data_IF_305978724826
#
_entry.id   IF_305978724826
#
_cell.length_a   1.000
_cell.length_b   1.000
_cell.length_c   1.000
_cell.angle_alpha   90.00
_cell.angle_beta   90.00
_cell.angle_gamma   90.00
#
_symmetry.space_group_name_H-M   'P 1'
#
loop_
_entity.id
_entity.type
_entity.pdbx_description
1 polymer ?
#
# COMPACT_ATOMS: atom_id res chain seq x y z
N UNK A 1 -12.38 -1.57 4.02
CA UNK A 1 -11.08 -3.10 3.36
C UNK A 1 -10.46 -4.07 3.97
N UNK A 2 -9.19 -3.13 5.21
CA UNK A 2 -8.65 -3.91 6.12
C UNK A 2 -9.34 -4.73 7.17
N UNK A 3 -10.55 -4.82 7.30
CA UNK A 3 -11.88 -5.24 8.50
C UNK A 3 -12.26 -6.36 7.40
N UNK A 4 -12.42 -6.32 6.35
CA UNK A 4 -12.63 -7.94 5.33
C UNK A 4 -11.77 -8.47 5.10
N UNK A 5 -10.31 -8.55 4.79
CA UNK A 5 -9.39 -8.94 4.83
C UNK A 5 -9.38 -9.52 6.25
N UNK A 6 -9.13 -9.13 7.16
CA UNK A 6 -8.80 -9.56 8.57
C UNK A 6 -10.01 -10.81 8.96
N UNK A 7 -11.13 -10.19 8.81
CA UNK A 7 -12.33 -11.41 8.67
C UNK A 7 -11.94 -12.49 8.18
N UNK A 8 -11.87 -12.65 6.53
CA UNK A 8 -11.66 -13.78 5.87
C UNK A 8 -10.06 -14.33 6.27
N UNK A 9 -9.33 -13.59 7.16
CA UNK A 9 -8.15 -14.64 6.93
C UNK A 9 -8.26 -15.13 9.16
N UNK A 10 -9.74 -14.61 9.51
CA UNK A 10 -9.93 -14.77 11.32
C UNK A 10 -8.85 -14.41 12.00
N UNK A 11 -8.07 -12.97 11.86
CA UNK A 11 -7.67 -12.74 12.45
C UNK A 11 -7.93 -11.35 12.93
N UNK A 12 -7.72 -11.08 14.57
CA UNK A 12 -8.28 -9.83 14.91
C UNK A 12 -7.28 -8.13 14.48
N UNK A 13 -7.87 -7.46 13.81
CA UNK A 13 -6.96 -6.27 13.77
C UNK A 13 -7.01 -5.40 14.70
N UNK A 14 -5.74 -4.77 14.80
CA UNK A 14 -5.51 -3.71 15.41
C UNK A 14 -5.06 -2.86 14.69
N UNK A 15 -5.62 -1.52 14.76
CA UNK A 15 -4.95 -0.31 13.67
C UNK A 15 -4.24 1.12 14.80
N UNK A 16 -3.22 1.15 14.42
CA UNK A 16 -2.68 2.21 15.16
C UNK A 16 -2.63 3.42 14.04
N UNK A 17 -2.96 4.52 14.00
CA UNK A 17 -3.29 5.70 13.36
C UNK A 17 -1.99 6.66 14.11
N UNK A 18 -1.03 7.09 12.85
CA UNK A 18 0.24 7.72 12.63
C UNK A 18 -0.54 9.06 11.87
N UNK A 19 -0.31 10.08 12.68
CA UNK A 19 -0.13 11.38 12.07
C UNK A 19 1.69 11.32 11.05
N UNK A 20 1.42 11.28 9.86
CA UNK A 20 1.97 11.45 8.64
C UNK A 20 3.28 12.99 9.44
N UNK A 21 3.16 13.67 10.02
CA UNK A 21 3.63 14.91 10.36
C UNK A 21 4.94 14.31 11.36
N UNK A 22 3.94 13.27 12.15
CA UNK A 22 4.96 13.52 13.51
C UNK A 22 5.95 12.06 13.10
N UNK A 23 6.03 11.94 12.33
CA UNK A 23 7.25 11.41 11.85
C UNK A 23 8.63 12.14 11.27
N UNK A 24 8.20 13.42 10.83
CA UNK A 24 9.41 14.59 10.33
C UNK A 24 10.39 14.99 11.45
N UNK A 25 11.42 15.23 11.01
CA UNK A 25 12.81 15.89 11.85
C UNK A 25 12.51 17.22 12.52
N UNK A 26 11.03 17.62 12.16
CA UNK A 26 10.78 19.05 12.28
C UNK A 26 9.88 18.92 13.67
N UNK A 27 8.99 17.71 14.05
CA UNK A 27 8.36 17.27 14.96
C UNK A 27 9.40 16.39 16.06
N UNK A 28 10.61 16.03 15.63
CA UNK A 28 11.45 16.09 16.93
C UNK A 28 11.52 17.33 17.78
N UNK A 29 12.33 18.15 17.06
CA UNK A 29 12.44 19.94 17.51
C UNK A 29 11.18 20.42 18.45
N UNK A 30 10.25 20.17 17.73
CA UNK A 30 8.83 20.89 17.67
C UNK A 30 8.28 20.22 18.90
N UNK A 31 7.81 18.99 18.96
CA UNK A 31 7.23 18.13 19.89
C UNK A 31 7.60 17.13 20.01
N UNK A 32 8.45 16.62 20.86
CA UNK A 32 9.49 15.54 20.73
C UNK A 32 8.47 14.18 21.19
N UNK A 33 7.90 14.66 22.19
CA UNK A 33 6.66 13.43 22.38
C UNK A 33 6.08 12.94 21.46
N UNK A 34 5.81 13.41 20.83
CA UNK A 34 4.79 12.99 19.81
C UNK A 34 5.65 12.42 18.72
N UNK A 35 6.39 12.96 18.22
CA UNK A 35 7.68 12.65 17.43
C UNK A 35 8.25 11.03 17.69
N UNK A 36 8.45 10.67 19.43
CA UNK A 36 8.85 9.66 19.79
C UNK A 36 7.37 8.96 20.01
N UNK A 37 5.96 8.92 20.18
CA UNK A 37 5.20 7.89 20.00
C UNK A 37 5.28 7.53 18.90
N UNK A 38 4.83 8.21 17.89
CA UNK A 38 4.74 8.23 16.42
C UNK A 38 5.39 7.17 15.72
N UNK A 39 7.17 7.72 15.81
CA UNK A 39 8.01 6.18 16.28
C UNK A 39 8.02 5.06 16.25
N UNK A 40 7.55 5.40 17.62
CA UNK A 40 7.07 3.99 18.43
C UNK A 40 6.07 3.06 18.05
N UNK A 41 4.95 3.61 17.57
CA UNK A 41 3.72 2.49 16.76
C UNK A 41 4.05 2.28 15.46
N UNK A 42 4.84 3.30 14.40
CA UNK A 42 5.39 2.67 13.10
C UNK A 42 6.53 1.35 13.56
N UNK A 43 7.25 1.33 14.30
CA UNK A 43 8.57 0.23 14.58
C UNK A 43 8.07 -0.85 15.23
N UNK A 44 6.58 -0.83 15.77
CA UNK A 44 6.12 -1.87 16.57
C UNK A 44 5.03 -2.64 15.72
N UNK A 45 5.10 -2.05 14.26
CA UNK A 45 3.89 -2.94 13.61
C UNK A 45 4.59 -3.70 12.45
N UNK A 46 3.36 -4.43 12.32
CA UNK A 46 3.86 -5.99 11.59
C UNK A 46 3.20 -5.71 10.27
N UNK A 47 2.83 -4.64 9.57
CA UNK A 47 2.45 -4.37 8.40
C UNK A 47 2.35 -2.70 8.52
N UNK A 48 2.39 -1.63 6.95
CA UNK A 48 2.33 -0.33 6.91
C UNK A 48 1.67 -0.22 5.77
N UNK A 49 0.17 0.22 5.87
CA UNK A 49 -0.45 1.00 4.97
C UNK A 49 -0.64 2.50 4.74
N UNK A 50 0.45 3.16 3.36
CA UNK A 50 0.52 4.33 3.14
C UNK A 50 -1.08 4.82 2.00
N UNK A 51 -2.16 5.06 2.72
CA UNK A 51 -3.15 5.61 1.87
C UNK A 51 -2.62 6.89 0.85
N UNK A 52 -4.06 7.21 -0.10
CA UNK A 52 -3.72 7.93 -0.80
C UNK A 52 -3.79 9.98 0.17
N UNK A 53 -3.44 10.75 -0.79
CA UNK A 53 -3.38 11.97 0.25
C UNK A 53 -3.31 13.50 -0.84
N UNK A 54 -3.24 14.17 -0.60
CA UNK A 54 -3.17 15.46 -1.93
C UNK A 54 -2.59 16.58 -0.69
N UNK A 55 -1.64 17.53 -1.62
CA UNK A 55 -0.66 18.29 -0.77
C UNK A 55 0.33 17.52 -0.50
N UNK A 56 1.10 18.99 -0.34
CA UNK A 56 2.50 18.13 0.35
C UNK A 56 2.41 18.23 1.80
N UNK A 57 1.81 18.34 2.53
CA UNK A 57 1.58 18.38 4.40
C UNK A 57 1.61 16.66 4.83
N UNK A 58 2.84 16.53 5.29
CA UNK A 58 2.77 15.08 5.71
C UNK A 58 3.77 13.97 4.66
N UNK A 59 4.22 14.46 3.77
CA UNK A 59 4.63 13.27 2.69
C UNK A 59 6.26 12.73 3.07
N UNK A 60 6.90 13.86 3.56
CA UNK A 60 7.90 13.60 4.30
C UNK A 60 7.98 12.70 5.56
N UNK A 61 6.99 12.54 5.89
CA UNK A 61 6.97 11.54 6.70
C UNK A 61 6.13 10.07 6.18
N UNK A 62 5.70 9.84 5.42
CA UNK A 62 4.97 8.90 4.55
C UNK A 62 6.40 8.33 3.61
N UNK A 63 7.58 9.31 3.11
CA UNK A 63 8.61 9.12 2.87
C UNK A 63 9.40 7.75 3.89
N UNK A 64 9.58 8.13 4.98
CA UNK A 64 9.92 7.92 6.08
C UNK A 64 9.57 6.88 6.43
N UNK A 65 8.42 6.25 6.41
CA UNK A 65 7.57 5.55 6.78
C UNK A 65 8.09 4.54 5.72
N UNK A 66 8.22 4.72 4.25
CA UNK A 66 7.98 3.30 3.27
C UNK A 66 9.61 3.28 3.46
N UNK A 67 10.27 4.00 3.24
CA UNK A 67 12.06 3.45 3.71
C UNK A 67 11.96 2.83 4.49
N UNK A 68 11.18 2.68 6.24
CA UNK A 68 11.42 1.99 7.04
C UNK A 68 10.75 0.80 6.95
N UNK A 69 9.96 0.70 5.88
CA UNK A 69 9.29 -1.15 5.74
C UNK A 69 9.96 -1.70 4.61
N UNK A 70 10.45 -0.79 3.45
CA UNK A 70 11.54 -1.21 2.85
C UNK A 70 12.71 -1.74 3.54
N UNK A 71 13.63 -0.82 4.05
CA UNK A 71 15.02 -1.36 5.09
C UNK A 71 14.42 -2.42 5.95
N UNK A 72 13.29 -2.32 6.65
CA UNK A 72 13.29 -3.49 7.78
C UNK A 72 12.37 -5.19 7.27
N UNK A 73 11.85 -4.81 6.09
CA UNK A 73 11.17 -5.82 5.50
C UNK A 73 9.78 -6.20 5.87
N UNK A 74 9.28 -5.29 6.68
CA UNK A 74 7.72 -4.72 7.29
C UNK A 74 6.96 -4.69 6.00
N UNK A 75 6.10 -5.85 5.85
CA UNK A 75 4.67 -5.62 4.36
C UNK A 75 4.32 -3.89 4.38
N UNK A 76 4.38 -4.07 3.40
CA UNK A 76 4.27 -2.41 2.90
C UNK A 76 2.61 -2.76 1.70
N UNK A 77 1.67 -1.74 1.43
CA UNK A 77 0.74 -1.23 1.06
C UNK A 77 0.73 0.42 0.39
N UNK A 78 1.06 0.62 -0.45
CA UNK A 78 0.88 2.23 -0.53
C UNK A 78 -0.18 2.14 -2.07
N UNK A 79 -0.94 3.10 -1.46
CA UNK A 79 -2.14 3.05 -2.55
C UNK A 79 -2.04 4.96 -3.07
N UNK A 80 -2.21 4.77 -3.96
CA UNK A 80 -2.40 6.46 -5.00
C UNK A 80 -1.11 6.67 -4.70
N UNK A 81 -1.05 8.17 -3.93
CA UNK A 81 0.03 8.47 -3.53
C UNK A 81 1.09 7.64 -2.93
N UNK A 82 0.26 6.90 -2.13
CA UNK A 82 1.35 5.87 -1.29
C UNK A 82 2.49 5.31 -2.21
N UNK A 83 1.75 5.04 -3.43
CA UNK A 83 2.88 4.07 -4.61
C UNK A 83 3.70 5.24 -5.39
N UNK A 84 3.19 6.29 -4.98
CA UNK A 84 4.16 7.50 -5.79
C UNK A 84 5.65 8.09 -4.57
N UNK A 85 5.34 7.89 -3.16
CA UNK A 85 5.85 7.78 -2.02
C UNK A 85 6.95 6.83 -2.22
N UNK A 86 6.12 5.76 -2.83
CA UNK A 86 7.59 4.43 -2.46
C UNK A 86 8.16 4.60 -3.52
N UNK A 87 8.03 5.26 -4.77
CA UNK A 87 8.94 5.22 -5.90
C UNK A 87 10.13 6.57 -5.27
N UNK A 88 9.52 7.35 -4.86
CA UNK A 88 10.30 8.69 -4.87
C UNK A 88 11.19 8.18 -3.57
N UNK A 89 10.83 7.93 -2.66
CA UNK A 89 11.92 6.96 -1.95
C UNK A 89 12.81 5.97 -2.17
N UNK A 90 12.64 5.49 -3.00
CA UNK A 90 13.56 3.87 -3.32
C UNK A 90 14.58 5.11 -4.73
N UNK A 91 14.23 6.11 -5.00
CA UNK A 91 15.03 6.99 -6.10
C UNK A 91 16.00 7.44 -5.18
N UNK A 92 15.41 7.98 -3.89
CA UNK A 92 16.10 9.13 -2.57
C UNK A 92 17.66 8.16 -2.41
N UNK A 93 17.22 6.75 -1.67
CA UNK A 93 17.60 5.94 -0.75
C UNK A 93 18.59 4.91 -1.94
N UNK A 94 17.92 4.38 -2.88
CA UNK A 94 18.60 3.06 -3.25
C UNK A 94 19.43 3.75 -4.78
N UNK A 95 18.99 4.58 -5.58
CA UNK A 95 19.76 5.70 -7.01
C UNK A 95 20.61 6.50 -6.37
N UNK A 96 20.57 7.20 -4.83
CA UNK A 96 21.25 8.59 -3.87
C UNK A 96 20.50 9.43 -4.78
N UNK A 97 19.26 9.36 -5.35
CA UNK A 97 18.93 10.80 -6.09
C UNK A 97 18.32 11.47 -4.88
N UNK A 98 18.99 12.02 -4.14
CA UNK A 98 18.67 12.96 -2.97
C UNK A 98 17.57 14.05 -3.25
N UNK A 99 17.36 15.04 -3.98
CA UNK A 99 16.49 15.75 -4.54
C UNK A 99 15.29 14.86 -4.95
N UNK A 100 15.24 13.79 -5.77
CA UNK A 100 14.40 13.58 -6.28
C UNK A 100 13.05 13.42 -5.44
N UNK A 101 11.91 14.01 -6.35
CA UNK A 101 10.36 14.11 -6.03
C UNK A 101 9.71 14.19 -6.96
N UNK A 102 8.36 14.35 -6.54
CA UNK A 102 7.02 14.84 -7.26
C UNK A 102 7.24 16.14 -7.82
N UNK A 103 7.04 16.66 -9.00
CA UNK A 103 6.48 17.87 -9.67
C UNK A 103 5.14 18.43 -9.28
N UNK A 104 4.21 17.60 -8.00
CA UNK A 104 3.27 18.51 -7.23
C UNK A 104 3.83 18.70 -6.10
N UNK A 105 5.04 18.70 -5.41
CA UNK A 105 5.63 18.99 -3.90
C UNK A 105 6.77 20.18 -4.32
N UNK A 106 7.98 19.27 -5.33
CA UNK A 106 8.70 20.24 -5.89
C UNK A 106 8.68 20.63 -7.04
N UNK A 107 8.41 21.50 -7.83
CA UNK A 107 8.48 22.03 -8.96
C UNK A 107 9.97 22.01 -9.46
N UNK A 108 11.08 22.19 -8.82
CA UNK A 108 12.38 22.39 -8.94
C UNK A 108 13.49 21.66 -8.93
N UNK A 109 12.75 20.21 -8.60
CA UNK A 109 13.51 19.03 -8.49
C UNK A 109 14.29 18.92 -9.65
N UNK A 110 16.02 18.47 -9.87
CA UNK A 110 16.09 17.78 -11.22
C UNK A 110 15.60 16.58 -11.14
N UNK A 111 15.48 15.45 -10.24
CA UNK A 111 15.21 14.54 -10.52
C UNK A 111 13.64 14.01 -10.07
N UNK A 112 12.82 14.61 -11.43
CA UNK A 112 11.41 14.21 -11.36
C UNK A 112 10.60 12.79 -11.38
N UNK A 113 10.98 12.37 -10.13
CA UNK A 113 10.39 10.70 -10.19
C UNK A 113 8.62 10.40 -10.62
N UNK A 114 8.21 11.52 -10.58
CA UNK A 114 6.62 11.67 -10.39
C UNK A 114 6.32 13.13 -10.68
N UNK A 115 5.66 13.23 -12.30
CA UNK A 115 5.47 14.04 -12.66
C UNK A 115 4.04 13.88 -13.49
N UNK A 116 3.41 15.36 -13.75
CA UNK A 116 1.84 15.91 -13.90
C UNK A 116 1.74 14.99 -15.62
N UNK A 117 1.07 14.32 -15.70
CA UNK A 117 0.61 13.64 -16.71
C UNK A 117 -0.63 13.58 -17.08
N UNK A 118 -1.55 14.57 -17.17
CA UNK A 118 -3.45 14.45 -16.93
C UNK A 118 -3.28 13.66 -18.43
N UNK A 119 -4.68 12.72 -18.35
CA UNK A 119 -5.55 12.39 -19.43
C UNK A 119 -6.06 13.65 -20.55
N UNK A 120 -5.88 13.59 -21.83
CA UNK A 120 -6.83 14.46 -22.31
C UNK A 120 -7.81 14.01 -22.57
N UNK A 121 -8.90 15.33 -22.35
CA UNK A 121 -10.84 15.14 -22.57
C UNK A 121 -10.64 15.23 -24.05
N UNK A 122 -11.35 15.13 -24.96
CA UNK A 122 -12.05 15.59 -26.19
C UNK A 122 -13.66 16.81 -25.97
N UNK A 123 -13.93 16.52 -24.22
CA UNK A 123 -15.16 17.20 -24.14
C UNK A 123 -14.88 18.50 -22.89
N UNK A 124 -13.28 18.09 -22.42
CA UNK A 124 -13.04 19.38 -21.34
C UNK A 124 -11.39 19.71 -22.07
N UNK A 125 -11.74 21.32 -22.00
CA UNK A 125 -10.40 21.77 -22.02
C UNK A 125 -9.82 22.12 -21.05
N UNK A 126 -8.60 21.48 -20.87
CA UNK A 126 -7.36 21.45 -19.61
C UNK A 126 -7.25 20.06 -19.36
N UNK A 127 -6.17 19.89 -18.42
CA UNK A 127 -5.65 18.50 -18.53
C UNK A 127 -6.54 17.99 -17.05
N UNK A 128 -7.04 17.02 -17.85
CA UNK A 128 -8.54 16.11 -16.60
C UNK A 128 -7.67 15.24 -15.88
N UNK A 129 -8.37 15.07 -14.55
CA UNK A 129 -7.84 13.84 -13.54
C UNK A 129 -8.10 12.53 -14.29
N UNK A 130 -6.93 11.57 -13.86
CA UNK A 130 -7.20 10.38 -14.19
C UNK A 130 -8.49 9.34 -13.44
N UNK A 131 -9.77 8.97 -13.63
CA UNK A 131 -10.96 9.36 -12.95
C UNK A 131 -11.58 7.95 -13.42
N UNK A 132 -11.98 7.15 -12.57
CA UNK A 132 -13.04 6.30 -12.74
C UNK A 132 -12.39 4.72 -12.95
N UNK A 133 -12.90 3.40 -13.61
CA UNK A 133 -12.41 2.32 -13.82
C UNK A 133 -11.57 2.09 -15.17
N UNK A 134 -10.30 1.99 -14.83
CA UNK A 134 -9.28 1.51 -15.92
C UNK A 134 -8.76 0.32 -15.90
N UNK A 135 -8.44 -0.33 -17.02
CA UNK A 135 -7.57 -1.74 -16.98
C UNK A 135 -6.27 -1.60 -16.53
N UNK A 136 -5.68 -1.83 -16.07
CA UNK A 136 -3.99 -2.37 -15.47
C UNK A 136 -3.81 -3.91 -15.96
N UNK A 137 -2.99 -4.04 -17.15
CA UNK A 137 -2.49 -5.10 -17.14
C UNK A 137 -1.03 -5.50 -16.65
N UNK A 138 -1.23 -7.09 -16.20
CA UNK A 138 0.15 -7.18 -15.35
C UNK A 138 1.11 -7.68 -16.70
N UNK A 139 2.19 -7.04 -15.93
CA UNK A 139 3.53 -7.19 -17.16
C UNK A 139 4.73 -8.22 -16.76
N UNK A 140 4.75 -8.66 -15.65
CA UNK A 140 5.56 -9.67 -15.00
C UNK A 140 4.30 -10.58 -14.45
N UNK A 141 4.63 -11.96 -14.90
CA UNK A 141 3.30 -12.96 -14.33
C UNK A 141 3.48 -13.65 -13.34
N UNK A 142 4.44 -13.57 -12.81
CA UNK A 142 4.93 -14.36 -11.06
C UNK A 142 4.98 -13.25 -10.25
N UNK A 143 4.86 -12.05 -10.15
CA UNK A 143 4.17 -11.24 -9.36
C UNK A 143 3.52 -11.23 -8.15
N UNK A 144 3.65 -10.99 -7.34
CA UNK A 144 2.77 -11.11 -5.93
C UNK A 144 1.43 -10.74 -6.25
N UNK A 145 1.43 -9.21 -6.97
CA UNK A 145 -0.41 -8.76 -7.46
C UNK A 145 -0.76 -9.41 -8.09
N UNK A 146 -0.45 -10.12 -9.24
CA UNK A 146 -0.10 -11.31 -10.16
C UNK A 146 -1.64 -12.34 -9.81
N UNK A 147 -0.60 -12.96 -8.62
CA UNK A 147 -1.40 -14.05 -7.91
C UNK A 147 -2.40 -14.18 -6.98
N UNK A 148 -2.05 -12.79 -6.05
CA UNK A 148 -2.82 -12.45 -5.19
C UNK A 148 -4.65 -12.41 -6.39
N UNK A 149 -4.51 -11.68 -7.41
CA UNK A 149 -5.73 -11.46 -8.41
C UNK A 149 -6.09 -12.52 -9.01
N UNK A 150 -5.53 -13.82 -9.02
CA UNK A 150 -5.80 -15.10 -9.63
C UNK A 150 -5.54 -15.50 -10.72
N UNK A 151 -3.70 -15.02 -11.08
CA UNK A 151 -3.09 -14.95 -12.45
C UNK A 151 -3.76 -14.87 -13.68
N UNK A 152 -5.00 -13.59 -13.41
CA UNK A 152 -5.50 -12.96 -14.52
C UNK A 152 -4.41 -12.03 -15.36
N UNK A 153 -4.71 -11.74 -16.34
CA UNK A 153 -3.63 -10.75 -16.83
C UNK A 153 -3.79 -9.30 -16.84
N UNK A 154 -5.30 -8.95 -17.08
CA UNK A 154 -5.23 -7.78 -16.38
C UNK A 154 -6.52 -8.10 -15.20
N UNK A 155 -7.12 -6.39 -14.82
CA UNK A 155 -7.66 -6.23 -13.51
C UNK A 155 -8.42 -4.63 -14.25
N UNK A 156 -9.66 -4.49 -13.37
CA UNK A 156 -10.67 -3.41 -13.61
C UNK A 156 -10.13 -2.67 -12.60
N UNK A 157 -9.57 -1.72 -12.05
CA UNK A 157 -9.72 -1.09 -11.03
C UNK A 157 -9.98 0.04 -10.71
N UNK A 158 -10.22 1.59 -9.98
CA UNK A 158 -10.59 2.85 -9.50
C UNK A 158 -9.81 3.17 -9.38
N UNK A 159 -9.36 4.69 -10.40
CA UNK A 159 -8.65 5.62 -10.00
C UNK A 159 -9.07 7.26 -10.09
N UNK A 160 -8.09 8.17 -8.89
CA UNK A 160 -8.40 9.07 -8.94
C UNK A 160 -7.03 9.92 -8.31
N UNK A 161 -6.51 10.27 -9.58
CA UNK A 161 -5.19 10.85 -9.52
C UNK A 161 -4.95 12.11 -10.80
N UNK A 162 -4.15 12.37 -10.73
CA UNK A 162 -3.11 13.28 -11.75
C UNK A 162 -2.09 13.52 -12.28
N UNK A 163 -0.73 12.61 -11.26
CA UNK A 163 0.27 12.56 -10.79
C UNK A 163 1.01 10.92 -11.91
N UNK A 164 2.03 10.50 -12.21
CA UNK A 164 2.19 9.48 -12.63
C UNK A 164 3.69 9.40 -12.66
N UNK A 165 3.94 7.86 -12.69
CA UNK A 165 5.72 8.06 -12.44
C UNK A 165 5.92 8.35 -13.35
N UNK A 166 7.53 8.84 -13.43
CA UNK A 166 7.31 9.92 -14.68
C UNK A 166 8.40 8.57 -16.04
N UNK A 167 7.79 8.64 -16.91
CA UNK A 167 8.47 7.05 -17.97
C UNK A 167 10.26 7.40 -17.85
N UNK A 168 11.16 8.47 -17.93
CA UNK A 168 12.04 8.48 -18.35
C UNK A 168 13.33 8.21 -17.01
N UNK A 169 12.60 8.07 -15.65
CA UNK A 169 12.69 7.49 -14.68
C UNK A 169 12.79 5.95 -14.47
N UNK A 170 11.87 4.94 -15.47
CA UNK A 170 11.37 3.58 -15.22
C UNK A 170 12.72 2.92 -15.53
N UNK A 171 13.37 2.91 -16.15
CA UNK A 171 14.63 1.56 -16.59
C UNK A 171 15.43 1.72 -15.50
N UNK A 172 15.77 3.08 -14.97
CA UNK A 172 16.54 3.13 -13.81
C UNK A 172 16.57 2.43 -12.67
N UNK A 173 14.69 3.05 -11.96
CA UNK A 173 14.34 2.10 -11.70
C UNK A 173 14.27 1.01 -11.41
N UNK A 174 13.51 0.33 -12.67
CA UNK A 174 13.83 -0.97 -12.54
C UNK A 174 15.26 -1.77 -13.18
N UNK A 175 16.40 -1.12 -13.57
CA UNK A 175 17.64 -1.57 -13.01
C UNK A 175 18.25 -1.10 -12.24
N UNK A 176 17.73 -0.90 -10.63
CA UNK A 176 18.31 -1.05 -9.56
C UNK A 176 17.19 -2.33 -8.43
N UNK A 177 15.95 -2.62 -9.36
CA UNK A 177 15.23 -3.59 -8.52
C UNK A 177 13.88 -3.38 -8.05
N UNK A 178 13.77 -2.21 -8.71
CA UNK A 178 12.08 -2.07 -8.18
C UNK A 178 11.14 -2.40 -9.26
N UNK A 179 10.32 -3.05 -9.60
CA UNK A 179 9.86 -3.71 -10.54
C UNK A 179 8.30 -2.82 -10.97
N UNK A 180 7.88 -2.41 -11.85
CA UNK A 180 7.25 -2.32 -12.31
C UNK A 180 5.94 -3.09 -13.20
N UNK A 181 5.45 -3.90 -12.12
CA UNK A 181 4.64 -5.16 -12.65
C UNK A 181 3.03 -5.36 -13.07
N UNK A 182 2.83 -4.09 -13.41
CA UNK A 182 1.17 -3.45 -14.03
C UNK A 182 1.92 -2.16 -14.85
N UNK A 183 0.79 -2.27 -16.00
CA UNK A 183 0.44 -1.21 -16.71
C UNK A 183 -0.69 -0.79 -17.48
N UNK A 184 -1.01 0.80 -17.58
CA UNK A 184 -2.24 0.78 -18.09
C UNK A 184 -1.86 0.19 -19.51
N UNK A 185 -3.20 0.55 -20.65
CA UNK A 185 -3.41 0.00 -21.63
C UNK A 185 -2.38 0.69 -23.05
N UNK A 186 -1.56 2.01 -22.45
CA UNK A 186 -1.01 2.35 -23.11
C UNK A 186 0.84 2.14 -23.17
N UNK A 187 0.59 1.05 -22.08
CA UNK A 187 2.18 0.65 -21.39
C UNK A 187 3.08 2.26 -21.16
N UNK A 188 2.47 3.54 -20.82
CA UNK A 188 3.36 4.39 -20.74
C UNK A 188 3.07 4.52 -19.16
N UNK A 189 1.84 4.23 -18.46
CA UNK A 189 2.02 4.60 -16.92
C UNK A 189 1.45 3.27 -16.61
N UNK A 190 2.60 3.78 -15.47
CA UNK A 190 2.87 2.63 -14.60
C UNK A 190 1.66 2.35 -13.22
N UNK A 191 1.27 1.48 -13.02
CA UNK A 191 0.05 1.12 -12.45
C UNK A 191 0.42 0.43 -10.69
N UNK A 192 1.08 -0.39 -10.58
CA UNK A 192 1.43 -1.33 -9.66
C UNK A 192 3.11 -1.47 -9.66
N UNK A 193 3.80 -1.04 -8.91
CA UNK A 193 4.98 -1.44 -8.44
C UNK A 193 5.35 -2.20 -7.41
N UNK A 194 6.50 -3.35 -7.72
CA UNK A 194 6.94 -4.28 -6.56
C UNK A 194 8.18 -4.31 -6.14
N UNK A 195 8.48 -4.35 -4.46
CA UNK A 195 9.80 -5.02 -4.56
C UNK A 195 10.51 -6.46 -4.37
N UNK A 196 11.24 -7.10 -5.61
CA UNK A 196 10.38 -8.58 -5.57
C UNK A 196 11.28 -9.09 -3.98
N UNK A 197 12.41 -8.92 -3.92
CA UNK A 197 12.92 -9.37 -2.51
C UNK A 197 12.54 -9.06 -1.32
N UNK A 198 11.27 -8.37 -1.53
CA UNK A 198 10.49 -7.88 0.28
C UNK A 198 9.27 -8.61 -0.05
N UNK A 199 9.43 -9.28 1.22
CA UNK A 199 8.04 -10.39 1.78
C UNK A 199 6.59 -9.60 1.17
N UNK A 200 6.15 -8.23 1.24
CA UNK A 200 5.44 -7.32 0.72
C UNK A 200 5.65 -6.27 0.57
N UNK A 201 5.91 -5.94 -0.81
CA UNK A 201 6.16 -4.53 -0.88
C UNK A 201 5.95 -4.39 -2.05
N UNK A 202 3.96 -3.88 -2.03
CA UNK A 202 3.25 -3.58 -2.74
C UNK A 202 2.48 -1.92 -3.14
N UNK A 203 2.91 -1.29 -4.03
CA UNK A 203 2.31 0.34 -4.31
C UNK A 203 1.43 0.21 -5.36
N UNK A 204 0.46 0.62 -5.56
CA UNK A 204 -0.50 0.70 -6.58
C UNK A 204 -0.85 1.78 -6.90
N UNK A 205 -1.48 2.40 -8.25
CA UNK A 205 -1.91 3.85 -8.41
C UNK A 205 -3.70 4.04 -8.42
N UNK A 206 -3.90 2.59 -8.15
CA UNK A 206 -5.66 2.62 -8.25
C UNK A 206 -6.37 2.69 -6.46
N UNK A 207 -7.25 2.61 -6.15
CA UNK A 207 -7.58 2.07 -5.18
C UNK A 207 -8.25 0.98 -4.65
N UNK A 208 -7.75 0.32 -4.42
CA UNK A 208 -8.51 -1.23 -4.23
C UNK A 208 -9.16 -1.49 -3.21
N UNK A 209 -9.34 -0.60 -2.20
CA UNK A 209 -10.26 -0.70 -0.86
C UNK A 209 -11.57 -0.24 -1.74
N UNK A 210 -12.33 0.49 -2.78
CA UNK A 210 -13.42 0.63 -3.32
C UNK A 210 -13.87 -0.64 -4.21
N UNK A 211 -13.13 -1.73 -4.14
CA UNK A 211 -13.74 -3.08 -4.83
C UNK A 211 -13.83 -4.02 -3.51
N UNK A 212 -12.91 -3.54 -2.85
CA UNK A 212 -13.64 -4.76 -1.13
C UNK A 212 -15.05 -4.56 -0.69
N UNK A 213 -15.34 -5.88 -0.95
CA UNK A 213 -16.85 -6.66 0.13
C UNK A 213 -16.60 -7.43 0.96
N UNK A 214 -17.64 -7.49 2.05
CA UNK A 214 -17.51 -8.60 3.40
C UNK A 214 -18.00 -9.69 2.38
N UNK A 215 -16.94 -11.08 2.51
CA UNK A 215 -17.24 -12.89 1.63
C UNK A 215 -16.09 -12.22 0.34
N UNK A 216 -15.53 -11.17 0.16
CA UNK A 216 -14.68 -10.69 -0.86
C UNK A 216 -13.85 -9.55 -0.61
N UNK A 217 -13.19 -9.90 -0.49
CA UNK A 217 -11.94 -8.76 0.36
C UNK A 217 -11.26 -8.46 -0.71
N UNK A 218 -10.54 -6.96 -0.36
CA UNK A 218 -9.59 -6.65 -1.99
C UNK A 218 -8.38 -7.69 -1.73
N UNK A 219 -7.86 -8.14 -2.83
CA UNK A 219 -6.89 -8.92 -3.03
C UNK A 219 -5.20 -8.39 -2.23
N UNK A 220 -5.25 -7.19 -2.35
CA UNK A 220 -4.06 -6.39 -1.89
C UNK A 220 -3.97 -6.28 -0.70
N UNK A 221 -5.18 -6.08 -0.27
CA UNK A 221 -5.36 -6.04 1.25
C UNK A 221 -5.45 -7.12 1.93
N UNK A 222 -5.58 -8.26 1.36
CA UNK A 222 -5.88 -9.57 1.88
C UNK A 222 -4.07 -9.89 1.89
N UNK A 223 -3.33 -9.81 0.76
CA UNK A 223 -2.17 -10.12 1.20
C UNK A 223 -1.33 -9.44 2.05
N UNK A 224 -1.68 -8.09 2.57
CA UNK A 224 -0.86 -7.30 3.19
C UNK A 224 -1.19 -8.01 4.58
N UNK A 225 -2.73 -8.34 4.87
CA UNK A 225 -2.67 -8.85 6.20
C UNK A 225 -1.90 -10.54 6.83
N UNK A 226 -1.93 -11.38 5.15
CA UNK A 226 -1.87 -12.60 5.27
C UNK A 226 -0.10 -11.87 5.34
N UNK A 227 0.45 -10.88 4.82
CA UNK A 227 1.96 -10.68 4.90
C UNK A 227 2.64 -10.80 6.23
N UNK A 228 1.79 -9.91 6.99
CA UNK A 228 1.89 -9.39 8.30
C UNK A 228 1.76 -10.71 9.60
N UNK A 229 0.83 -11.61 9.03
CA UNK A 229 0.72 -12.60 9.83
C UNK A 229 1.62 -13.97 9.42
N UNK A 230 2.73 -13.79 8.47
CA UNK A 230 3.30 -15.05 8.00
C UNK A 230 2.78 -15.84 7.27
N UNK A 231 1.63 -15.40 6.28
CA UNK A 231 0.41 -16.57 5.82
C UNK A 231 0.78 -16.38 4.33
N UNK A 232 1.07 -15.59 3.86
CA UNK A 232 1.22 -15.14 1.98
C UNK A 232 1.49 -15.89 1.27
N UNK A 233 2.48 -17.17 1.47
CA UNK A 233 2.85 -18.05 0.95
C UNK A 233 1.63 -19.12 0.54
N UNK A 234 1.15 -19.44 2.06
CA UNK A 234 -0.22 -20.37 1.92
C UNK A 234 -1.11 -19.75 0.98
N UNK A 235 -1.42 -18.50 1.62
CA UNK A 235 -2.51 -17.70 0.50
C UNK A 235 -2.16 -17.91 -0.76
N UNK A 236 -1.26 -17.65 -1.50
CA UNK A 236 -0.83 -17.53 -2.68
C UNK A 236 -1.02 -19.32 -2.79
N UNK A 237 -0.46 -19.79 -2.84
CA UNK A 237 -0.43 -21.42 -3.27
C UNK A 237 -2.02 -22.28 -3.30
N UNK A 238 -2.70 -21.70 -2.44
CA UNK A 238 -3.83 -22.35 -1.86
C UNK A 238 -4.89 -21.76 -3.33
N UNK A 239 -4.51 -20.03 -3.90
CA UNK A 239 -5.25 -19.79 -4.54
C UNK A 239 -4.85 -19.95 -5.89
N UNK A 240 -4.31 -21.10 -6.10
CA UNK A 240 -3.84 -22.14 -7.41
C UNK A 240 -4.78 -22.97 -7.64
N UNK A 241 -5.26 -23.76 -6.52
CA UNK A 241 -6.10 -24.93 -6.39
C UNK A 241 -7.06 -24.80 -6.76
N UNK A 242 -8.09 -23.94 -6.52
CA UNK A 242 -9.58 -23.93 -6.90
C UNK A 242 -9.88 -24.39 -8.18
N UNK A 243 -9.14 -25.55 -8.70
CA UNK A 243 -10.59 -26.08 -9.81
C UNK A 243 -10.88 -27.65 -8.99
N UNK A 244 -12.20 -27.54 -8.71
CA UNK A 244 -13.18 -28.89 -8.23
C UNK A 244 -12.67 -29.43 -6.69
N UNK A 245 -13.05 -29.08 -5.77
CA UNK A 245 -13.42 -29.44 -4.31
C UNK A 245 -15.02 -29.55 -3.77
N UNK A 246 -15.86 -30.08 -4.25
CA UNK A 246 -17.02 -29.77 -3.41
C UNK A 246 -16.58 -30.77 -1.83
N UNK A 247 -16.51 -29.94 -1.03
CA UNK A 247 -16.04 -30.49 0.53
C UNK A 247 -17.98 -30.78 0.86
N UNK A 248 -18.17 -32.04 0.71
CA UNK A 248 -19.27 -32.84 1.72
C UNK A 248 -18.35 -32.61 3.54
N UNK A 249 -18.97 -32.42 4.65
CA UNK A 249 -18.20 -31.73 5.27
C UNK A 249 -19.03 -33.38 6.37
N UNK A 250 -18.82 -34.32 6.72
CA UNK A 250 -19.14 -34.80 7.94
C UNK A 250 -18.46 -34.52 9.04
N UNK A 251 -19.62 -35.21 10.71
CA UNK A 251 -18.97 -34.49 11.83
C UNK A 251 -17.62 -35.44 12.07
N UNK A 252 -16.72 -34.95 12.70
CA UNK A 252 -15.73 -35.42 13.31
C UNK A 252 -14.95 -34.48 14.27
N UNK A 253 -15.07 -35.24 15.76
CA UNK A 253 -14.91 -34.92 17.35
C UNK A 253 -13.66 -34.04 17.51
N UNK A 254 -13.55 -33.06 17.78
CA UNK A 254 -12.49 -32.34 18.54
C UNK A 254 -11.41 -32.94 19.62
N UNK A 255 -10.03 -32.63 18.92
CA UNK A 255 -9.24 -32.81 20.55
C UNK A 255 -8.92 -31.30 21.19
N UNK A 256 -9.00 -31.08 22.35
CA UNK A 256 -8.63 -29.91 23.08
C UNK A 256 -7.08 -30.03 23.44
N UNK A 257 -6.81 -28.96 23.04
CA UNK A 257 -5.42 -28.25 23.64
C UNK A 257 -5.52 -27.13 24.85
N UNK A 258 -5.19 -26.99 26.24
CA UNK A 258 -5.49 -25.93 26.66
C UNK A 258 -4.32 -24.82 26.77
N UNK A 259 -4.49 -23.95 26.90
CA UNK A 259 -3.72 -22.37 27.46
C UNK A 259 -3.50 -22.04 28.45
N UNK A 260 -2.40 -21.91 29.07
CA UNK A 260 -2.87 -21.13 30.49
C UNK A 260 -2.98 -19.55 30.45
N UNK A 261 -4.06 -19.25 31.53
CA UNK A 261 -4.36 -18.16 31.75
C UNK A 261 -3.55 -16.97 32.33
N UNK A 262 -4.40 -15.54 31.49
CA UNK A 262 -3.91 -14.39 32.08
C UNK A 262 -3.20 -13.30 31.27
N UNK A 263 -3.54 -12.22 31.09
CA UNK A 263 -4.15 -11.66 31.66
C UNK A 263 -5.06 -10.15 31.34
N UNK A 264 -6.07 -9.67 31.56
CA UNK A 264 -7.03 -8.54 30.63
C UNK A 264 -6.88 -6.88 31.06
N UNK A 265 -6.92 -6.19 30.03
CA UNK A 265 -6.61 -4.35 30.30
C UNK A 265 -7.85 -4.49 30.02
N UNK A 266 -8.87 -3.33 30.82
CA UNK A 266 -9.88 -3.05 30.23
C UNK A 266 -9.99 -1.53 29.04
N UNK A 267 -10.88 -1.97 28.24
CA UNK A 267 -10.88 -0.91 26.90
C UNK A 267 -11.96 0.24 27.50
N UNK A 268 -11.15 1.06 26.98
CA UNK A 268 -12.02 2.71 27.52
C UNK A 268 -12.52 3.01 26.31
N UNK A 269 -13.80 2.77 26.17
CA UNK A 269 -14.39 3.49 24.69
C UNK A 269 -14.68 5.20 25.14
N UNK A 270 -13.75 5.61 24.25
CA UNK A 270 -14.24 7.67 24.30
C UNK A 270 -15.25 7.91 22.94
N UNK A 271 -16.07 8.55 23.24
CA UNK A 271 -17.17 8.91 22.47
C UNK A 271 -16.76 10.07 21.71
N UNK A 272 -17.52 9.97 20.49
CA UNK A 272 -17.39 11.24 19.78
C UNK A 272 -16.61 12.65 19.70
N UNK A 273 -15.70 12.99 18.76
CA UNK A 273 -14.99 14.31 18.77
C UNK A 273 -15.05 14.29 17.01
N UNK A 274 -15.59 15.66 16.77
CA UNK A 274 -15.23 16.42 15.37
C UNK A 274 -13.82 15.70 14.82
N UNK A 275 -13.90 15.34 13.79
CA UNK A 275 -12.30 15.23 13.28
C UNK A 275 -12.16 16.04 11.79
N UNK A 276 -10.88 16.82 11.99
CA UNK A 276 -10.81 17.77 11.11
C UNK A 276 -9.33 17.29 10.02
N UNK A 277 -9.68 17.60 8.49
CA UNK A 277 -8.67 16.63 7.50
C UNK A 277 -7.15 16.48 8.15
N UNK A 278 -6.88 15.55 8.25
CA UNK A 278 -5.58 15.04 7.93
C UNK A 278 -5.29 13.78 7.70
N UNK A 279 -4.47 13.44 6.60
CA UNK A 279 -4.19 12.17 6.24
C UNK A 279 -3.40 11.45 6.87
N UNK A 280 -4.04 10.41 7.04
CA UNK A 280 -2.86 9.61 8.02
C UNK A 280 -1.96 8.51 7.48
N UNK A 281 -1.12 7.94 8.44
CA UNK A 281 -0.87 6.43 7.90
C UNK A 281 -1.30 5.25 8.68
N UNK A 282 -1.86 4.25 7.63
CA UNK A 282 -2.28 3.28 8.61
C UNK A 282 -1.47 1.91 9.10
N UNK A 283 -1.13 2.38 10.19
CA UNK A 283 0.09 1.09 10.50
C UNK A 283 -1.29 -0.12 11.58
#
# INVERSE_FOLDING_TARGET
>A
ALLHASVDLRKKLVIDWIPACDLEDATEKENPDAYKAAWKLLKGADGILVPGGFGNRGVQGKILAAKYAREHRIPYLGICLGMQVAVIEFARSVLNLRDANSTEFDPNTKNPCVIFMPEGSKTHMGGTMRLGSRRTYFQVKDCKSAKLYGNRTFIDERHRHRYEVNPDMIARLENAGLSFTGKDETSQRMEIVELPNHPYFIGVQFHPEYKSRPGKPSPLFLGLIAAACGQLDTLIQGSGSQGNLSAKLGNGIAMEKVYPKGTTKPAKVLSDGLYSYCNGVQV
#
